data_IF_914179977272
#
_entry.id   IF_914179977272
#
_cell.length_a   1.000
_cell.length_b   1.000
_cell.length_c   1.000
_cell.angle_alpha   90.00
_cell.angle_beta   90.00
_cell.angle_gamma   90.00
#
_symmetry.space_group_name_H-M   'P 1'
#
loop_
_entity.id
_entity.type
_entity.pdbx_description
1 polymer ?
#
# COMPACT_ATOMS: atom_id res chain seq x y z
N UNK A 1 2.47 19.63 13.03
CA UNK A 1 2.23 20.08 11.80
C UNK A 1 2.45 18.85 10.87
N UNK A 2 1.94 19.40 9.67
CA UNK A 2 2.18 18.53 8.83
C UNK A 2 3.87 18.86 7.97
N UNK A 3 4.30 20.32 8.20
CA UNK A 3 5.90 20.05 7.78
C UNK A 3 6.52 19.06 8.37
N UNK A 4 6.06 19.12 10.10
CA UNK A 4 7.18 18.40 10.57
C UNK A 4 7.46 16.28 10.42
N UNK A 5 6.16 16.31 9.53
CA UNK A 5 6.41 15.13 9.31
C UNK A 5 7.23 14.79 8.12
N UNK A 6 7.64 15.67 7.12
CA UNK A 6 7.99 15.69 5.96
C UNK A 6 9.64 16.26 6.18
N UNK A 7 9.90 16.60 7.47
CA UNK A 7 11.49 17.09 7.74
C UNK A 7 12.00 16.21 9.34
N UNK A 8 11.27 15.81 9.79
CA UNK A 8 11.26 15.08 10.96
C UNK A 8 11.73 13.94 10.98
N UNK A 9 12.06 13.09 12.05
CA UNK A 9 12.21 11.98 12.66
C UNK A 9 11.30 11.01 11.97
N UNK A 10 10.05 11.14 11.39
CA UNK A 10 9.43 10.24 11.07
C UNK A 10 9.73 10.47 9.15
N UNK A 11 10.10 11.46 8.87
CA UNK A 11 10.10 11.79 7.53
C UNK A 11 10.53 10.23 6.29
N UNK A 12 12.05 9.43 6.81
CA UNK A 12 12.54 8.09 6.53
C UNK A 12 11.06 7.05 6.95
N UNK A 13 10.27 7.28 7.41
CA UNK A 13 9.05 6.29 7.43
C UNK A 13 7.86 6.30 6.37
N UNK A 14 8.12 7.62 5.27
CA UNK A 14 7.25 7.93 4.61
C UNK A 14 7.22 7.20 3.51
N UNK A 15 5.98 6.49 2.84
CA UNK A 15 6.07 5.67 1.84
C UNK A 15 5.05 5.85 1.04
N UNK A 16 5.03 5.62 0.03
CA UNK A 16 3.99 5.93 -1.06
C UNK A 16 3.10 4.24 -1.31
N UNK A 17 2.29 4.63 -1.45
CA UNK A 17 1.01 3.23 -1.59
C UNK A 17 1.60 2.17 -2.98
N UNK A 18 2.15 0.78 -2.49
CA UNK A 18 2.02 -0.04 -3.77
C UNK A 18 1.10 0.34 -4.64
N UNK A 19 -0.40 0.54 -4.79
CA UNK A 19 -1.28 0.25 -5.63
C UNK A 19 -1.40 1.25 -6.66
N UNK A 20 -0.89 0.79 -8.22
CA UNK A 20 -0.46 1.91 -8.64
C UNK A 20 -1.62 3.48 -9.04
N UNK A 21 -2.61 3.00 -8.74
CA UNK A 21 -3.64 3.48 -9.17
C UNK A 21 -4.25 4.42 -7.46
N UNK A 22 -3.10 4.75 -6.58
CA UNK A 22 -3.42 5.33 -5.54
C UNK A 22 -2.45 5.90 -5.12
N UNK A 23 -2.14 7.43 -5.21
CA UNK A 23 -1.61 8.75 -4.74
C UNK A 23 -1.22 9.27 -3.64
N UNK A 24 -1.68 8.05 -2.50
CA UNK A 24 -1.54 8.39 -0.67
C UNK A 24 0.24 8.07 -0.60
N UNK A 25 0.67 9.20 0.17
CA UNK A 25 1.57 8.85 1.22
C UNK A 25 1.41 8.42 2.36
N UNK A 26 1.76 7.19 3.55
CA UNK A 26 1.77 6.88 4.74
C UNK A 26 3.28 6.79 5.57
N UNK A 27 2.80 6.92 6.45
CA UNK A 27 4.26 6.43 7.53
C UNK A 27 4.22 5.47 7.94
N UNK A 28 5.05 4.32 7.56
CA UNK A 28 5.34 2.91 7.63
C UNK A 28 6.13 2.60 8.70
N UNK A 29 5.07 2.44 10.21
CA UNK A 29 5.18 2.21 11.02
C UNK A 29 5.49 0.17 11.56
N UNK A 30 5.19 -0.15 10.44
CA UNK A 30 5.06 -1.87 10.61
C UNK A 30 6.54 -2.51 10.97
N UNK A 31 6.53 -3.28 11.70
CA UNK A 31 7.61 -4.38 12.14
C UNK A 31 9.16 -4.61 10.56
N UNK A 32 9.73 -3.87 10.59
CA UNK A 32 10.89 -4.10 9.92
C UNK A 32 10.50 -3.62 8.63
N UNK A 33 9.48 -2.41 8.37
CA UNK A 33 9.42 -1.43 7.26
C UNK A 33 8.43 -2.47 6.24
N UNK A 34 8.08 -3.46 6.05
CA UNK A 34 7.22 -4.39 5.56
C UNK A 34 5.75 -3.75 4.59
N UNK A 35 5.49 -3.18 5.58
CA UNK A 35 3.86 -2.32 4.79
C UNK A 35 4.05 -1.83 3.33
N UNK A 36 3.07 -2.16 2.81
CA UNK A 36 3.36 -1.98 1.28
C UNK A 36 1.89 -0.76 1.00
N UNK A 37 1.06 -0.96 1.62
CA UNK A 37 -0.07 -0.31 1.13
C UNK A 37 -0.88 0.70 2.49
N UNK A 38 -1.10 1.77 1.80
CA UNK A 38 -1.57 2.97 2.55
C UNK A 38 -2.89 2.79 3.89
N UNK A 39 -3.41 1.48 3.87
CA UNK A 39 -4.25 1.20 4.27
C UNK A 39 -4.90 -0.48 4.20
N UNK A 40 -4.82 -1.16 4.73
CA UNK A 40 -5.81 -2.47 4.04
C UNK A 40 -7.21 -2.81 3.29
N UNK A 41 -7.75 -1.82 4.25
CA UNK A 41 -8.99 -1.34 3.47
C UNK A 41 -9.25 -0.59 2.24
N UNK A 42 -8.37 0.58 2.15
CA UNK A 42 -8.19 1.13 1.34
C UNK A 42 -7.47 0.81 -0.35
N UNK A 43 -6.62 -0.06 0.09
CA UNK A 43 -5.87 -0.48 -0.82
C UNK A 43 -5.84 -2.31 -0.81
N UNK A 44 -5.24 -2.72 0.11
CA UNK A 44 -4.72 -4.07 0.93
C UNK A 44 -5.42 -4.68 0.31
N UNK A 45 -7.18 -4.79 0.82
CA UNK A 45 -8.08 -5.56 0.14
C UNK A 45 -8.53 -5.36 -1.36
N UNK A 46 -8.38 -4.33 -1.96
CA UNK A 46 -8.66 -4.00 -3.66
C UNK A 46 -7.25 -4.72 -4.33
N UNK A 47 -6.22 -4.24 -4.06
CA UNK A 47 -5.16 -5.18 -5.05
C UNK A 47 -5.31 -6.65 -4.88
N UNK A 48 -5.25 -7.07 -3.49
CA UNK A 48 -5.74 -9.04 -3.06
C UNK A 48 -6.66 -9.62 -3.58
N UNK A 49 -8.03 -8.63 -3.92
CA UNK A 49 -9.41 -8.98 -4.62
C UNK A 49 -9.30 -8.83 -6.07
N UNK A 50 -8.42 -8.36 -6.86
CA UNK A 50 -8.41 -7.87 -8.06
C UNK A 50 -7.40 -9.22 -8.61
N UNK A 51 -5.98 -9.28 -8.09
CA UNK A 51 -5.22 -10.41 -8.39
C UNK A 51 -5.34 -11.76 -8.08
N UNK A 52 -6.68 -12.27 -6.52
CA UNK A 52 -7.39 -13.19 -6.61
C UNK A 52 -8.33 -13.32 -8.01
N UNK A 53 -9.03 -12.42 -8.46
CA UNK A 53 -9.75 -12.80 -9.63
C UNK A 53 -9.52 -12.74 -11.42
N UNK A 54 -8.18 -12.38 -11.25
CA UNK A 54 -7.22 -12.46 -12.06
C UNK A 54 -6.58 -13.47 -12.60
N UNK A 55 -6.24 -14.63 -11.38
CA UNK A 55 -5.79 -15.71 -10.91
C UNK A 55 -6.92 -16.98 -11.56
N UNK A 56 -8.50 -16.57 -10.94
CA UNK A 56 -9.49 -17.28 -11.51
C UNK A 56 -9.84 -17.70 -12.22
N UNK A 57 -9.66 -15.97 -13.63
CA UNK A 57 -10.58 -16.07 -14.93
C UNK A 57 -9.29 -16.80 -15.58
N UNK A 58 -7.99 -16.96 -15.12
CA UNK A 58 -7.06 -17.39 -15.91
C UNK A 58 -6.77 -19.33 -15.63
N UNK A 59 -7.30 -19.78 -14.62
CA UNK A 59 -7.43 -21.16 -14.30
C UNK A 59 -9.08 -21.38 -15.37
N UNK A 60 -10.12 -20.86 -15.13
CA UNK A 60 -11.16 -20.89 -16.15
C UNK A 60 -11.04 -20.92 -17.43
N UNK A 61 -9.92 -20.31 -18.09
CA UNK A 61 -9.51 -20.21 -19.34
C UNK A 61 -8.35 -21.49 -19.94
N UNK A 62 -8.01 -22.21 -18.93
CA UNK A 62 -7.33 -23.55 -19.62
C UNK A 62 -8.41 -24.65 -19.03
#
# INVERSE_FOLDING_TARGET
QAVELLSGPDAPLLKECGNPECTRVYVDRSHGARRHWCGMESCGNRVKAAAYRARKKSAAGR
#
